data_IF_068906392490
#
_entry.id   IF_068906392490
#
_cell.length_a   1.000
_cell.length_b   1.000
_cell.length_c   1.000
_cell.angle_alpha   90.00
_cell.angle_beta   90.00
_cell.angle_gamma   90.00
#
_symmetry.space_group_name_H-M   'P 1'
#
loop_
_entity.id
_entity.type
_entity.pdbx_description
1 polymer ?
#
# COMPACT_ATOMS: atom_id res chain seq x y z
N UNK A 1 -20.62 -8.54 4.82
CA UNK A 1 -19.94 -9.18 3.57
C UNK A 1 -18.62 -8.96 3.42
N UNK A 2 -17.59 -8.68 3.56
CA UNK A 2 -16.32 -8.23 3.21
C UNK A 2 -15.70 -7.95 1.53
N UNK A 3 -16.49 -9.12 0.37
CA UNK A 3 -16.27 -8.63 -1.24
C UNK A 3 -17.53 -8.91 -1.81
N UNK A 4 -17.81 -8.22 -2.72
CA UNK A 4 -19.01 -7.97 -3.56
C UNK A 4 -19.18 -9.51 -4.23
N UNK A 5 -18.02 -10.27 -4.53
CA UNK A 5 -17.72 -11.08 -5.41
C UNK A 5 -16.49 -12.15 -5.19
N UNK A 6 -16.03 -13.10 -5.97
CA UNK A 6 -15.06 -13.80 -5.81
C UNK A 6 -14.01 -13.50 -7.27
N UNK A 7 -12.78 -13.40 -6.95
CA UNK A 7 -11.94 -12.52 -8.33
C UNK A 7 -10.82 -12.91 -7.99
N UNK A 8 -10.12 -13.54 -9.43
CA UNK A 8 -8.71 -13.97 -9.53
C UNK A 8 -8.24 -13.21 -10.05
N UNK A 9 -6.97 -12.48 -9.94
CA UNK A 9 -6.00 -11.56 -10.72
C UNK A 9 -4.53 -12.46 -11.01
N UNK A 10 -4.32 -12.51 -12.11
CA UNK A 10 -2.89 -12.92 -12.09
C UNK A 10 -2.35 -11.84 -12.73
N UNK A 11 -0.89 -12.05 -11.56
CA UNK A 11 -0.16 -10.81 -11.92
C UNK A 11 1.52 -11.08 -11.68
N UNK A 12 2.43 -10.23 -12.07
CA UNK A 12 3.66 -10.91 -12.25
C UNK A 12 4.27 -10.51 -10.79
N UNK A 13 3.54 -9.47 -10.15
CA UNK A 13 3.89 -9.69 -8.27
C UNK A 13 2.71 -9.48 -7.56
N UNK A 14 2.44 -9.98 -6.71
CA UNK A 14 1.42 -10.36 -5.53
C UNK A 14 1.30 -8.52 -5.26
N UNK A 15 2.26 -8.29 -4.57
CA UNK A 15 2.14 -7.19 -3.62
C UNK A 15 3.28 -5.84 -4.92
N UNK A 16 2.94 -5.01 -6.14
CA UNK A 16 3.33 -4.59 -6.88
C UNK A 16 4.31 -3.28 -6.46
N UNK A 17 5.74 -3.51 -6.30
CA UNK A 17 6.41 -1.71 -5.79
C UNK A 17 7.48 -1.63 -7.44
N UNK A 18 7.52 -2.96 -8.40
CA UNK A 18 8.24 -2.15 -9.20
C UNK A 18 9.68 -2.32 -9.41
N UNK A 19 10.14 -2.98 -8.49
CA UNK A 19 11.56 -3.04 -7.68
C UNK A 19 12.07 -4.07 -8.25
N UNK A 20 13.07 -4.60 -9.02
CA UNK A 20 13.43 -6.06 -9.70
C UNK A 20 14.31 -6.52 -8.53
N UNK A 21 14.50 -5.80 -8.07
CA UNK A 21 16.02 -6.76 -7.02
C UNK A 21 15.24 -7.33 -6.14
N UNK A 22 13.84 -7.10 -5.65
CA UNK A 22 13.01 -7.54 -4.56
C UNK A 22 11.95 -8.49 -5.22
N UNK A 23 13.04 -9.64 -5.76
CA UNK A 23 12.77 -10.99 -6.52
C UNK A 23 11.76 -11.81 -5.61
N UNK A 24 11.05 -12.34 -5.83
CA UNK A 24 10.10 -13.43 -5.00
C UNK A 24 10.84 -14.30 -4.90
N UNK A 25 12.19 -15.15 -5.83
CA UNK A 25 12.82 -15.92 -5.54
C UNK A 25 13.86 -15.53 -4.20
N UNK A 26 14.22 -14.52 -3.86
CA UNK A 26 14.88 -14.33 -2.28
C UNK A 26 13.93 -14.60 -1.09
N UNK A 27 14.30 -15.79 -0.54
CA UNK A 27 13.63 -17.22 0.33
C UNK A 27 13.43 -15.94 1.22
N UNK A 28 14.03 -14.94 2.20
CA UNK A 28 13.70 -14.27 3.33
C UNK A 28 14.28 -12.40 3.19
N UNK A 29 13.10 -12.18 3.75
CA UNK A 29 13.19 -10.21 3.67
C UNK A 29 14.63 -10.17 4.85
N UNK A 30 14.98 -8.81 4.11
CA UNK A 30 16.48 -8.43 4.62
C UNK A 30 16.04 -7.74 6.13
N UNK A 31 14.88 -7.75 6.82
CA UNK A 31 14.44 -7.35 7.98
C UNK A 31 13.90 -7.99 8.84
N UNK A 32 14.75 -8.12 10.13
CA UNK A 32 14.25 -9.31 10.98
C UNK A 32 12.63 -9.26 11.85
N UNK A 33 12.11 -10.10 11.69
CA UNK A 33 10.77 -10.16 12.14
C UNK A 33 10.78 -9.89 13.26
N UNK A 34 9.91 -9.16 13.91
CA UNK A 34 9.52 -8.24 14.90
C UNK A 34 8.15 -8.73 15.27
N UNK A 35 8.03 -9.44 16.94
CA UNK A 35 6.82 -10.05 17.02
C UNK A 35 5.68 -8.41 17.51
N UNK A 36 4.13 -8.57 17.56
CA UNK A 36 3.87 -6.94 17.79
C UNK A 36 3.65 -7.15 19.22
N UNK A 37 3.99 -8.01 20.15
CA UNK A 37 4.01 -7.91 21.63
C UNK A 37 5.33 -7.68 22.30
N UNK A 38 6.50 -7.81 21.03
CA UNK A 38 7.59 -7.25 21.40
C UNK A 38 7.58 -6.09 20.99
N UNK A 39 7.29 -5.39 20.01
CA UNK A 39 7.22 -3.91 19.25
C UNK A 39 6.46 -3.21 20.69
N UNK A 40 5.10 -3.62 21.11
CA UNK A 40 4.29 -3.42 22.42
C UNK A 40 5.36 -2.84 23.30
N UNK A 41 6.05 -3.75 23.70
CA UNK A 41 6.93 -3.46 25.12
C UNK A 41 8.15 -2.65 24.71
N UNK A 42 8.39 -2.27 23.35
CA UNK A 42 9.36 -1.55 23.31
C UNK A 42 8.32 0.09 23.30
N UNK A 43 7.82 0.11 22.81
CA UNK A 43 7.01 0.97 22.75
C UNK A 43 6.15 1.73 24.33
N UNK A 44 6.28 0.68 25.03
CA UNK A 44 5.76 0.69 26.62
C UNK A 44 6.82 1.38 27.39
N UNK A 45 8.59 0.88 26.86
CA UNK A 45 9.57 1.18 27.87
C UNK A 45 9.61 2.97 26.89
N UNK A 46 9.19 3.79 26.09
CA UNK A 46 9.38 4.43 25.81
C UNK A 46 10.59 4.29 24.40
N UNK A 47 11.07 3.19 24.09
CA UNK A 47 12.52 3.08 23.54
C UNK A 47 12.36 3.92 22.20
N UNK A 48 13.87 4.26 22.13
CA UNK A 48 14.11 5.34 21.05
C UNK A 48 14.26 4.73 19.83
N UNK A 49 13.21 4.34 18.71
CA UNK A 49 12.56 3.53 17.80
C UNK A 49 12.37 4.59 16.35
N UNK A 50 12.79 4.27 15.07
CA UNK A 50 11.96 4.79 13.99
C UNK A 50 10.69 3.41 13.61
N UNK A 51 9.87 3.94 14.22
CA UNK A 51 8.47 3.31 13.14
C UNK A 51 8.31 4.09 11.68
N UNK A 52 8.62 3.12 10.82
CA UNK A 52 8.12 3.61 9.43
C UNK A 52 6.77 3.07 8.74
N UNK A 53 6.06 3.69 8.47
CA UNK A 53 5.15 3.18 8.34
C UNK A 53 5.08 3.18 6.31
N UNK A 54 5.00 1.99 5.91
CA UNK A 54 4.87 1.85 4.11
C UNK A 54 3.71 1.80 3.46
N UNK A 55 2.56 2.36 4.48
CA UNK A 55 0.68 2.32 3.42
C UNK A 55 1.53 3.65 2.72
N UNK A 56 0.33 3.50 1.96
CA UNK A 56 -0.19 4.57 1.54
C UNK A 56 -1.01 6.27 2.10
N UNK A 57 -1.09 7.60 1.69
CA UNK A 57 -1.31 8.69 2.40
C UNK A 57 -2.69 8.71 2.73
N UNK A 58 -3.69 7.68 2.02
CA UNK A 58 -5.21 7.43 1.96
C UNK A 58 -5.07 6.73 3.37
N UNK A 59 -4.70 5.22 3.95
CA UNK A 59 -4.70 4.88 4.65
C UNK A 59 -3.81 5.56 6.14
N UNK A 60 -2.89 6.22 6.27
CA UNK A 60 -2.29 7.13 6.64
C UNK A 60 -3.30 7.83 7.63
N UNK A 61 -4.23 8.58 6.90
CA UNK A 61 -5.31 9.38 6.86
C UNK A 61 -6.34 8.98 7.89
N UNK A 62 -6.50 7.96 8.01
CA UNK A 62 -7.50 6.74 8.54
C UNK A 62 -7.12 6.34 10.09
N UNK A 63 -5.32 6.24 10.20
CA UNK A 63 -5.02 5.70 11.74
C UNK A 63 -3.81 5.52 11.38
N UNK A 64 -2.48 5.51 12.22
CA UNK A 64 -1.33 5.04 12.12
C UNK A 64 -0.55 4.89 13.57
N UNK A 65 0.54 4.08 13.79
CA UNK A 65 1.16 4.36 15.24
C UNK A 65 1.31 5.92 15.21
N UNK A 66 1.02 6.37 16.74
CA UNK A 66 1.66 7.88 17.26
C UNK A 66 3.28 7.68 16.87
N UNK A 67 3.76 9.04 16.36
CA UNK A 67 4.94 9.34 16.12
C UNK A 67 5.61 8.37 14.85
N UNK A 68 4.95 7.96 14.14
CA UNK A 68 5.70 7.01 13.06
C UNK A 68 5.70 7.75 11.59
N UNK A 69 6.60 7.89 11.01
CA UNK A 69 7.30 8.30 10.31
C UNK A 69 6.74 7.62 8.63
N UNK A 70 6.51 8.54 7.82
CA UNK A 70 5.79 8.26 6.86
C UNK A 70 6.43 9.14 5.43
N UNK A 71 6.47 8.55 4.56
CA UNK A 71 7.29 8.63 2.76
C UNK A 71 6.34 9.78 2.51
N UNK A 72 5.02 9.98 2.47
CA UNK A 72 4.16 10.49 2.20
C UNK A 72 3.83 9.57 0.36
N UNK A 73 3.69 8.59 0.35
CA UNK A 73 3.45 7.85 -0.96
C UNK A 73 2.18 7.84 -1.30
N UNK A 74 1.53 7.85 -2.02
CA UNK A 74 0.33 7.61 -3.01
C UNK A 74 0.34 6.79 -3.50
N UNK A 75 1.15 5.70 -4.06
CA UNK A 75 1.27 3.95 -4.25
C UNK A 75 2.50 3.41 -3.81
N UNK A 76 2.36 1.89 -3.50
CA UNK A 76 3.38 1.44 -2.63
C UNK A 76 4.47 1.50 -4.13
N UNK A 77 4.62 1.65 -5.21
CA UNK A 77 5.72 1.47 -6.34
C UNK A 77 6.59 2.85 -5.99
N UNK A 78 5.94 4.04 -5.63
CA UNK A 78 6.96 5.07 -5.23
C UNK A 78 7.74 4.96 -4.26
N UNK A 79 7.78 3.76 -3.45
CA UNK A 79 8.17 3.83 -2.22
C UNK A 79 9.91 3.77 -1.97
N UNK A 80 10.39 2.57 -3.32
CA UNK A 80 12.06 2.32 -3.33
C UNK A 80 12.34 3.80 -3.93
N UNK A 81 11.94 4.58 -5.07
CA UNK A 81 12.21 6.60 -4.51
C UNK A 81 12.11 7.13 -3.61
N UNK A 82 11.03 7.14 -3.15
CA UNK A 82 11.15 7.65 -1.52
C UNK A 82 11.90 7.61 -0.26
N UNK A 83 11.97 6.61 -0.09
CA UNK A 83 12.87 5.73 1.26
C UNK A 83 14.28 6.33 0.59
N UNK A 84 14.99 6.23 -0.64
CA UNK A 84 15.93 7.11 -1.09
C UNK A 84 16.38 8.43 -0.74
N UNK A 85 14.69 9.45 -0.86
CA UNK A 85 15.14 10.34 -1.00
C UNK A 85 14.88 10.66 0.54
N UNK A 86 14.98 9.75 1.74
CA UNK A 86 14.62 9.92 3.08
C UNK A 86 15.54 10.31 3.54
N UNK A 87 16.61 11.17 3.39
CA UNK A 87 17.78 11.36 3.60
C UNK A 87 18.16 11.80 5.34
N UNK A 88 16.81 12.57 5.97
CA UNK A 88 17.30 13.13 7.52
C UNK A 88 16.65 12.01 8.12
N UNK A 89 15.47 10.63 7.81
CA UNK A 89 15.73 9.59 7.93
C UNK A 89 16.65 8.03 7.63
N UNK A 90 17.28 8.41 6.95
CA UNK A 90 18.65 7.77 6.90
C UNK A 90 19.68 7.93 7.56
N UNK A 91 19.78 9.16 7.67
CA UNK A 91 20.37 10.14 8.86
C UNK A 91 20.42 9.74 9.87
N UNK A 92 19.03 10.01 10.65
CA UNK A 92 18.67 9.65 11.56
C UNK A 92 19.08 8.01 12.35
N UNK A 93 18.68 6.93 11.53
CA UNK A 93 18.60 5.70 11.25
C UNK A 93 19.83 5.33 11.72
N UNK A 94 21.22 5.75 10.80
CA UNK A 94 22.43 5.48 11.12
C UNK A 94 23.21 6.26 12.24
N UNK A 95 23.02 7.55 12.78
CA UNK A 95 23.75 8.26 13.51
C UNK A 95 23.66 7.94 14.93
N UNK A 96 22.05 7.80 14.76
CA UNK A 96 21.63 7.60 16.53
C UNK A 96 21.24 6.05 16.93
N UNK A 97 22.06 5.30 15.74
CA UNK A 97 21.61 3.67 15.76
C UNK A 97 20.39 3.54 16.26
N UNK A 98 19.35 3.95 16.03
CA UNK A 98 18.01 3.72 16.13
C UNK A 98 17.48 2.33 15.51
N UNK A 99 16.81 1.47 16.03
CA UNK A 99 16.19 0.49 15.40
C UNK A 99 14.86 1.02 14.42
N UNK A 100 14.77 0.62 13.48
CA UNK A 100 14.13 0.97 12.80
C UNK A 100 13.05 -0.21 11.82
N UNK A 101 11.63 0.01 12.27
CA UNK A 101 10.51 -1.33 12.60
C UNK A 101 9.85 -0.71 11.29
N UNK A 102 9.68 -1.23 10.32
CA UNK A 102 8.76 -1.14 8.99
C UNK A 102 7.12 -1.71 9.25
N UNK A 103 6.09 -1.54 9.05
CA UNK A 103 4.93 -1.91 9.39
C UNK A 103 3.97 -1.53 7.91
N UNK A 104 2.82 -2.55 7.62
CA UNK A 104 1.77 -2.00 7.02
C UNK A 104 0.77 -2.86 7.33
N UNK A 105 -0.54 -2.87 6.95
CA UNK A 105 -1.99 -3.28 7.49
C UNK A 105 -1.50 -4.71 7.50
N UNK A 106 -0.65 -6.23 6.74
CA UNK A 106 -0.91 -7.09 6.87
C UNK A 106 0.51 -7.82 6.83
N UNK A 107 1.94 -7.12 6.84
CA UNK A 107 2.97 -7.51 6.94
C UNK A 107 3.66 -7.26 4.99
N UNK A 108 2.74 -7.67 4.37
CA UNK A 108 3.41 -7.94 3.06
C UNK A 108 3.86 -7.35 2.00
N UNK A 109 3.87 -5.63 2.48
CA UNK A 109 4.63 -4.97 1.61
C UNK A 109 5.87 -4.70 2.72
N UNK A 110 5.80 -4.83 3.84
CA UNK A 110 7.27 -4.94 4.55
C UNK A 110 8.29 -5.76 4.21
N UNK A 111 8.07 -6.73 3.94
CA UNK A 111 8.78 -8.30 3.16
C UNK A 111 9.38 -7.61 1.89
N UNK A 112 8.72 -6.70 0.89
CA UNK A 112 9.32 -6.18 -0.11
C UNK A 112 10.16 -4.68 0.10
N UNK A 113 9.44 -4.10 1.04
CA UNK A 113 10.28 -2.68 1.47
C UNK A 113 11.71 -2.82 2.26
N UNK A 114 11.57 -3.97 2.79
CA UNK A 114 13.41 -3.91 3.14
C UNK A 114 14.31 -4.26 2.18
N UNK A 115 14.21 -4.41 1.32
CA UNK A 115 15.11 -4.70 0.11
C UNK A 115 15.52 -3.40 -0.53
N UNK A 116 14.13 -2.44 -0.65
CA UNK A 116 14.66 -1.39 -1.09
C UNK A 116 14.87 -0.01 -0.22
N UNK A 117 14.43 -0.44 1.72
CA UNK A 117 15.25 -0.23 2.52
C UNK A 117 16.74 -0.14 2.67
N UNK A 118 17.03 -1.48 2.74
CA UNK A 118 18.58 -1.57 2.34
C UNK A 118 19.39 -1.15 1.58
N UNK A 119 19.06 -1.31 0.38
CA UNK A 119 19.15 -0.43 -1.15
C UNK A 119 19.40 0.73 -0.90
N UNK A 120 18.25 1.60 -0.20
CA UNK A 120 18.44 2.77 0.36
C UNK A 120 19.68 3.33 1.30
N UNK A 121 20.41 2.10 2.20
CA UNK A 121 21.54 2.23 2.88
C UNK A 121 20.94 1.97 4.29
N UNK A 122 19.93 1.56 4.56
CA UNK A 122 19.16 1.35 6.01
C UNK A 122 20.11 0.42 6.41
N UNK A 123 20.51 0.59 8.00
CA UNK A 123 21.25 -0.65 8.69
C UNK A 123 20.61 -1.66 8.63
N UNK A 124 20.81 -3.08 7.59
CA UNK A 124 20.59 -4.17 7.69
C UNK A 124 20.28 -4.56 9.33
N UNK A 125 21.19 -4.68 10.22
CA UNK A 125 20.94 -5.40 11.73
C UNK A 125 20.23 -4.71 12.77
N UNK A 126 19.49 -3.71 12.12
CA UNK A 126 18.53 -3.15 13.08
C UNK A 126 17.55 -2.46 12.30
N UNK A 127 17.43 -2.94 10.96
CA UNK A 127 16.04 -3.41 10.58
C UNK A 127 14.91 -3.97 10.72
N UNK A 128 13.96 -3.90 10.77
CA UNK A 128 12.66 -4.77 11.85
C UNK A 128 11.68 -4.47 11.04
N UNK A 129 10.87 -5.82 10.67
CA UNK A 129 9.75 -5.76 10.07
C UNK A 129 8.29 -6.03 11.01
N UNK A 130 6.95 -5.51 11.29
CA UNK A 130 5.92 -5.85 12.33
C UNK A 130 5.31 -7.33 11.57
N UNK A 131 5.73 -8.37 12.15
CA UNK A 131 5.18 -9.66 11.68
C UNK A 131 3.64 -9.58 12.08
N UNK A 132 3.23 -9.86 10.77
CA UNK A 132 1.78 -9.76 10.10
C UNK A 132 1.00 -8.49 10.67
N UNK A 133 1.99 -7.62 10.58
CA UNK A 133 1.09 -6.02 10.29
C UNK A 133 0.31 -5.59 11.73
N UNK A 134 -0.58 -4.35 10.91
CA UNK A 134 -1.16 -3.63 12.26
C UNK A 134 -2.36 -4.95 12.29
N UNK A 135 -3.19 -5.69 11.47
CA UNK A 135 -3.89 -6.49 11.77
C UNK A 135 -3.21 -7.59 12.59
N UNK A 136 -2.21 -8.28 13.00
CA UNK A 136 -2.22 -8.98 13.91
C UNK A 136 -1.49 -7.89 15.04
N UNK A 137 -1.29 -7.22 15.21
CA UNK A 137 -0.69 -6.02 16.40
C UNK A 137 -2.01 -6.16 16.83
N UNK A 138 -3.19 -5.65 16.18
CA UNK A 138 -4.46 -5.53 17.09
C UNK A 138 -4.91 -6.38 17.68
N UNK A 139 -5.01 -7.65 17.14
CA UNK A 139 -5.17 -9.10 17.34
C UNK A 139 -4.52 -9.90 19.14
N UNK A 140 -3.43 -9.01 18.74
CA UNK A 140 -2.40 -9.72 20.27
C UNK A 140 -2.50 -8.97 21.16
N UNK A 141 -2.24 -7.01 20.69
CA UNK A 141 -1.77 -6.66 22.08
C UNK A 141 -3.58 -5.09 21.68
N UNK A 142 -4.28 -5.06 21.04
CA UNK A 142 -5.35 -4.20 21.27
C UNK A 142 -4.52 -2.53 20.36
N UNK A 143 -5.16 -1.84 20.22
CA UNK A 143 -4.78 -0.34 20.03
C UNK A 143 -3.70 0.43 20.58
N UNK A 144 -3.03 -0.63 21.54
CA UNK A 144 -2.12 0.48 22.31
C UNK A 144 -0.97 1.31 21.84
N UNK A 145 -0.98 2.54 21.69
CA UNK A 145 0.41 3.46 20.80
C UNK A 145 -0.29 3.65 19.45
N UNK A 146 -1.57 2.84 18.61
CA UNK A 146 -1.83 3.30 17.77
C UNK A 146 -3.22 4.33 17.68
N UNK A 147 -3.28 5.30 17.05
CA UNK A 147 -4.33 6.30 16.67
C UNK A 147 -5.23 5.73 15.48
N UNK A 148 -6.85 5.79 15.98
CA UNK A 148 -7.81 5.94 15.10
C UNK A 148 -8.10 4.60 14.62
N UNK A 149 -7.98 4.27 13.37
CA UNK A 149 -8.63 2.75 12.66
C UNK A 149 -7.50 2.40 11.66
N UNK A 150 -7.35 1.18 11.12
CA UNK A 150 -6.77 0.49 10.27
C UNK A 150 -7.37 0.35 9.23
N UNK A 151 -6.85 1.03 8.20
CA UNK A 151 -7.46 0.89 6.25
C UNK A 151 -7.16 -0.39 6.03
N UNK A 152 -8.64 -0.78 5.42
CA UNK A 152 -8.46 -2.38 4.73
C UNK A 152 -9.23 -2.23 3.60
N UNK A 153 -8.70 -3.05 2.81
CA UNK A 153 -8.90 -3.67 1.00
C UNK A 153 -9.96 -3.99 0.49
N UNK A 154 -11.26 -3.60 1.59
CA UNK A 154 -12.39 -4.86 1.41
C UNK A 154 -13.63 -3.50 1.87
N UNK A 155 -14.71 -4.31 1.70
CA UNK A 155 -16.17 -3.35 1.84
C UNK A 155 -16.02 -2.07 3.44
N UNK A 156 -15.59 -2.98 4.65
CA UNK A 156 -15.61 -2.65 6.12
C UNK A 156 -14.47 -1.29 5.79
N UNK A 157 -13.94 -0.53 4.63
CA UNK A 157 -12.44 0.46 4.39
C UNK A 157 -12.15 0.41 5.45
N UNK A 158 -12.15 0.24 6.98
CA UNK A 158 -11.48 0.31 8.04
C UNK A 158 -11.87 -0.19 9.31
N UNK A 159 -11.11 -1.05 9.72
CA UNK A 159 -11.60 -1.66 11.23
C UNK A 159 -10.84 -1.09 12.72
N UNK A 160 -11.59 -1.60 13.63
CA UNK A 160 -11.26 -0.66 14.51
C UNK A 160 -9.76 -1.41 15.72
N UNK A 161 -9.12 -1.46 16.75
CA UNK A 161 -8.21 -2.15 17.36
C UNK A 161 -9.31 -3.62 17.69
N UNK A 162 -10.04 -3.45 18.30
CA UNK A 162 -10.70 -4.48 18.22
C UNK A 162 -11.60 -5.44 17.03
N UNK A 163 -10.42 -5.07 15.62
CA UNK A 163 -10.97 -5.56 14.39
C UNK A 163 -12.35 -6.09 13.64
N UNK A 164 -13.40 -5.19 14.56
CA UNK A 164 -14.63 -4.81 13.88
C UNK A 164 -14.57 -3.27 12.94
N UNK A 165 -15.51 -3.18 12.22
CA UNK A 165 -16.05 -2.19 11.12
C UNK A 165 -16.33 -0.83 11.75
N UNK A 166 -15.00 0.26 11.62
CA UNK A 166 -14.79 1.34 12.19
C UNK A 166 -16.11 2.41 11.67
N UNK A 167 -17.04 2.40 10.69
CA UNK A 167 -18.51 3.37 9.90
C UNK A 167 -16.89 3.94 9.19
N UNK A 168 -15.99 3.57 8.68
CA UNK A 168 -15.24 4.74 7.55
C UNK A 168 -15.96 4.44 6.11
N UNK A 169 -16.33 5.32 5.44
CA UNK A 169 -16.42 4.86 3.61
C UNK A 169 -15.63 5.82 3.17
N UNK A 170 -15.89 5.29 1.95
CA UNK A 170 -14.94 6.03 0.72
C UNK A 170 -15.55 7.17 0.05
N UNK A 171 -15.33 8.33 -0.42
CA UNK A 171 -16.44 9.69 -0.90
C UNK A 171 -16.05 9.04 -2.27
N UNK A 172 -17.83 8.95 -2.88
CA UNK A 172 -18.23 8.84 -4.16
C UNK A 172 -17.31 9.51 -5.62
N UNK A 173 -16.40 10.59 -4.96
CA UNK A 173 -16.07 11.62 -6.37
C UNK A 173 -14.79 11.21 -6.04
N UNK A 174 -13.70 11.20 -5.44
CA UNK A 174 -12.33 11.18 -4.77
C UNK A 174 -12.29 9.59 -4.19
N UNK A 175 -13.31 8.98 -3.99
CA UNK A 175 -12.85 7.86 -2.90
C UNK A 175 -11.70 7.92 -1.97
N UNK A 176 -11.56 8.82 -1.43
CA UNK A 176 -10.91 8.90 0.15
C UNK A 176 -11.59 8.81 0.86
N UNK A 177 -11.13 8.04 1.95
CA UNK A 177 -11.75 7.03 3.11
C UNK A 177 -11.96 8.86 3.94
N UNK A 178 -13.50 8.59 4.49
CA UNK A 178 -14.03 9.75 5.51
C UNK A 178 -14.71 9.00 6.39
N UNK A 179 -15.16 9.06 7.56
CA UNK A 179 -16.12 9.13 9.01
C UNK A 179 -17.32 9.68 8.10
N UNK A 180 -18.64 8.49 9.04
CA UNK A 180 -19.78 8.97 8.81
C UNK A 180 -20.60 10.02 9.28
N UNK A 181 -19.85 10.59 9.70
CA UNK A 181 -20.34 12.22 10.35
C UNK A 181 -20.07 12.93 9.48
N UNK A 182 -19.41 13.26 8.41
CA UNK A 182 -19.37 13.82 7.32
C UNK A 182 -20.33 13.67 6.60
N UNK A 183 -21.59 12.88 6.52
CA UNK A 183 -21.65 12.35 5.58
C UNK A 183 -23.21 13.82 5.05
N UNK A 184 -22.99 14.15 3.76
CA UNK A 184 -24.39 15.12 3.75
C UNK A 184 -25.69 13.72 3.16
N UNK A 185 -26.37 13.72 3.43
CA UNK A 185 -27.64 12.86 3.39
C UNK A 185 -28.39 13.25 2.26
N UNK A 186 -27.91 14.87 1.44
CA UNK A 186 -28.60 15.57 0.53
C UNK A 186 -28.65 14.52 -1.06
N UNK A 187 -27.16 13.47 -0.39
CA UNK A 187 -26.93 12.93 -2.11
C UNK A 187 -27.30 11.79 -1.76
N UNK A 188 -27.66 10.60 -2.71
CA UNK A 188 -27.98 9.15 -2.50
C UNK A 188 -26.45 8.29 -2.22
N UNK A 189 -25.05 9.11 -2.36
CA UNK A 189 -23.95 8.68 -2.05
C UNK A 189 -22.76 9.74 -1.41
N UNK A 190 -22.29 9.00 -0.14
CA UNK A 190 -21.44 9.97 0.68
C UNK A 190 -20.58 10.71 -0.51
N UNK A 191 -20.29 11.92 -0.01
CA UNK A 191 -18.97 12.66 -0.94
C UNK A 191 -18.51 13.81 0.75
N UNK A 192 -17.10 14.12 0.08
CA UNK A 192 -16.66 14.67 1.03
C UNK A 192 -16.75 16.45 1.02
N UNK A 193 -16.51 17.29 2.10
CA UNK A 193 -16.55 18.63 2.01
C UNK A 193 -16.00 19.26 0.54
N UNK A 194 -14.90 18.74 0.24
CA UNK A 194 -14.16 19.21 -1.30
C UNK A 194 -14.66 18.77 -2.58
N UNK A 195 -15.19 17.73 -2.37
CA UNK A 195 -15.92 17.12 -3.90
C UNK A 195 -17.60 17.68 -3.54
N UNK A 196 -17.85 18.64 -2.45
CA UNK A 196 -19.48 18.74 -2.78
C UNK A 196 -19.17 20.69 -3.02
N UNK A 197 -18.36 20.76 -2.78
CA UNK A 197 -17.43 22.28 -2.89
C UNK A 197 -16.88 22.25 -4.41
N UNK A 198 -16.14 21.49 -5.04
CA UNK A 198 -15.97 21.25 -6.73
C UNK A 198 -17.26 20.55 -7.40
N UNK A 199 -18.30 20.76 -6.80
CA UNK A 199 -19.50 19.94 -7.37
C UNK A 199 -19.82 20.59 -8.65
N UNK A 200 -18.88 21.64 -9.20
CA UNK A 200 -19.17 22.59 -10.47
C UNK A 200 -18.59 22.17 -11.61
N UNK A 201 -17.71 21.21 -11.76
CA UNK A 201 -16.33 21.43 -12.63
C UNK A 201 -16.07 19.57 -12.75
N UNK A 202 -16.50 18.71 -12.48
CA UNK A 202 -15.53 17.24 -13.02
C UNK A 202 -16.90 16.02 -13.61
N UNK A 203 -18.28 16.83 -14.17
CA UNK A 203 -18.81 16.09 -15.51
C UNK A 203 -18.11 15.53 -16.54
N UNK A 204 -16.93 16.21 -16.75
CA UNK A 204 -16.15 16.40 -17.87
C UNK A 204 -15.02 15.42 -18.35
N UNK A 205 -14.51 14.57 -16.89
CA UNK A 205 -13.53 14.29 -16.78
C UNK A 205 -13.89 12.61 -17.09
N UNK A 206 -14.88 11.69 -16.86
CA UNK A 206 -15.18 10.64 -17.09
C UNK A 206 -15.78 10.08 -18.73
N UNK A 207 -15.45 11.25 -19.26
CA UNK A 207 -15.68 10.98 -20.69
C UNK A 207 -14.71 10.68 -21.48
N UNK A 208 -13.43 11.10 -21.09
CA UNK A 208 -12.42 11.12 -21.54
C UNK A 208 -11.45 9.54 -21.76
N UNK A 209 -11.56 8.72 -19.86
CA UNK A 209 -11.13 7.71 -19.82
C UNK A 209 -11.71 6.18 -20.48
N UNK A 210 -12.59 6.64 -20.76
CA UNK A 210 -13.81 5.87 -21.60
C UNK A 210 -13.19 5.51 -23.04
N UNK A 211 -13.14 6.55 -23.73
CA UNK A 211 -12.52 6.82 -25.12
C UNK A 211 -11.15 6.45 -25.25
N UNK A 212 -9.58 6.73 -24.24
CA UNK A 212 -8.51 6.05 -24.14
C UNK A 212 -8.41 4.88 -23.56
N UNK A 213 -9.37 3.89 -22.93
CA UNK A 213 -9.16 2.58 -22.80
C UNK A 213 -10.07 1.60 -24.08
N UNK A 214 -10.73 2.28 -24.90
CA UNK A 214 -11.07 1.67 -26.22
C UNK A 214 -10.00 1.56 -27.06
N UNK A 215 -9.14 2.75 -27.38
CA UNK A 215 -8.53 2.83 -28.20
C UNK A 215 -6.91 2.02 -28.18
N UNK A 216 -6.61 2.26 -26.70
CA UNK A 216 -5.71 1.18 -26.37
C UNK A 216 -5.82 -0.74 -26.34
N UNK A 217 -7.51 -0.56 -26.46
CA UNK A 217 -7.53 -2.26 -26.46
C UNK A 217 -7.69 -2.61 -28.32
N UNK A 218 -8.00 -1.64 -28.91
CA UNK A 218 -8.33 -2.21 -30.38
C UNK A 218 -7.31 -1.89 -30.87
N UNK A 219 -5.90 -0.82 -30.60
CA UNK A 219 -4.32 -1.24 -30.78
C UNK A 219 -3.72 -2.61 -30.39
N UNK A 220 -3.92 -2.96 -29.02
CA UNK A 220 -3.26 -4.34 -28.69
C UNK A 220 -3.85 -5.32 -29.70
N UNK A 221 -5.18 -5.77 -29.86
CA UNK A 221 -5.53 -6.53 -31.21
C UNK A 221 -5.46 -6.92 -32.00
N UNK A 222 -4.51 -5.27 -33.25
CA UNK A 222 -4.25 -5.56 -34.08
C UNK A 222 -2.83 -5.78 -34.00
N UNK A 223 -2.40 -5.65 -33.10
CA UNK A 223 -0.56 -5.69 -32.92
C UNK A 223 -0.84 -7.39 -32.79
N UNK A 224 -1.29 -7.94 -31.84
CA UNK A 224 -1.36 -9.39 -31.75
C UNK A 224 -1.76 -10.15 -32.93
N UNK A 225 -2.86 -9.81 -33.50
CA UNK A 225 -3.43 -10.11 -35.14
C UNK A 225 -2.24 -10.01 -36.08
N UNK A 226 -1.51 -8.79 -36.50
CA UNK A 226 -0.39 -8.75 -36.99
C UNK A 226 0.34 -9.94 -36.74
N UNK A 227 1.08 -10.12 -35.40
CA UNK A 227 2.14 -11.08 -34.55
C UNK A 227 1.54 -12.63 -35.06
N UNK A 228 0.26 -12.71 -35.10
CA UNK A 228 0.58 -14.30 -35.36
C UNK A 228 0.48 -14.55 -36.72
N UNK A 229 -0.27 -13.79 -37.70
CA UNK A 229 0.40 -13.97 -39.03
C UNK A 229 1.66 -13.90 -39.71
N UNK A 230 2.54 -13.26 -38.99
CA UNK A 230 3.85 -13.64 -39.22
C UNK A 230 4.68 -14.69 -38.58
N UNK A 231 4.13 -14.89 -37.19
CA UNK A 231 4.45 -16.60 -37.32
C UNK A 231 4.06 -18.21 -38.43
N UNK A 232 2.65 -17.35 -38.86
CA UNK A 232 2.36 -18.72 -39.74
C UNK A 232 3.08 -18.77 -41.27
N UNK A 233 3.67 -17.86 -41.51
CA UNK A 233 4.39 -17.37 -42.78
C UNK A 233 5.97 -18.19 -42.64
N UNK A 234 6.87 -18.47 -41.20
CA UNK A 234 7.63 -19.29 -41.12
C UNK A 234 7.45 -20.60 -40.79
N UNK A 235 7.27 -21.28 -42.19
CA UNK A 235 7.56 -22.61 -42.16
C UNK A 235 8.99 -23.29 -41.67
N UNK A 236 8.42 -24.51 -41.57
CA UNK A 236 9.98 -25.00 -40.40
C UNK A 236 10.82 -25.44 -41.75
N UNK A 237 12.20 -25.36 -40.85
CA UNK A 237 13.39 -25.36 -41.34
C UNK A 237 13.90 -26.79 -41.71
N UNK A 238 14.27 -26.99 -43.03
CA UNK A 238 14.72 -28.34 -43.20
C UNK A 238 15.65 -29.36 -42.42
N UNK A 239 15.83 -30.85 -42.33
CA UNK A 239 16.55 -31.31 -41.34
C UNK A 239 18.15 -31.45 -41.53
N UNK A 240 19.35 -31.54 -40.98
CA UNK A 240 20.45 -31.59 -41.03
C UNK A 240 20.71 -32.59 -42.69
#
# INVERSE_FOLDING_TARGET
RGFHRFLVKIKKELISMGYPEAKAEQTESPAAPLAPAELKKWLDEAQDLILLDTRNTYEIAVGAFRGARHLEIGTFRAFPEKVQQAEDLLREAKESRKAVVMYCTGGIRCEKAAFAAVAAGFPRERLYQLQGGILNYFEQCGGAHYEQDCYVFDDRVAVTSELEPAGVVLCAGCRDPMRSQKLSSKHARPRCESCLEDGVQRTVIRASRTQSRGSRKRRRMSRNQAEASIADAAGPSPPP
#
